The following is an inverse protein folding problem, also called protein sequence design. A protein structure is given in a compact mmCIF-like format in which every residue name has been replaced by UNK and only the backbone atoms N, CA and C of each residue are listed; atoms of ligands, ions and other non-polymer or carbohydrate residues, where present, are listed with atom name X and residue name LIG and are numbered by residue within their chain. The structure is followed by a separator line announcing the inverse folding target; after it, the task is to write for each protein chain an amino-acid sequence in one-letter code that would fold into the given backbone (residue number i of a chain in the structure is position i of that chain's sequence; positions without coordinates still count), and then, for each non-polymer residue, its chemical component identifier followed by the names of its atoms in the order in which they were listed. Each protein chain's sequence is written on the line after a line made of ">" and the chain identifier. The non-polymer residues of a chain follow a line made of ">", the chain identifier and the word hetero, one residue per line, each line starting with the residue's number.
data_IF_603645462504
#
_entry.id   IF_603645462504
#
_cell.length_a   1.000
_cell.length_b   1.000
_cell.length_c   1.000
_cell.angle_alpha   90.00
_cell.angle_beta   90.00
_cell.angle_gamma   90.00
#
_symmetry.space_group_name_H-M   'P 1'
#
loop_
_entity.id
_entity.type
_entity.pdbx_description
1 polymer ?
#
# COMPACT_ATOMS: atom_id res chain seq x y z
N UNK A 1 -4.69 -13.91 8.61
CA UNK A 1 -5.20 -12.93 9.59
C UNK A 1 -4.15 -12.69 10.81
N UNK A 2 -4.04 -11.55 11.20
CA UNK A 2 -3.18 -11.13 12.45
C UNK A 2 -3.65 -9.92 12.96
N UNK A 3 -2.93 -9.80 13.83
CA UNK A 3 -3.38 -8.46 14.82
C UNK A 3 -1.24 -7.85 14.76
N UNK A 4 -1.42 -6.60 14.72
CA UNK A 4 0.04 -5.86 14.37
C UNK A 4 -0.62 -4.40 15.34
N UNK A 5 0.07 -3.55 16.25
CA UNK A 5 0.43 -2.34 17.22
C UNK A 5 0.67 -1.72 15.87
N UNK A 6 0.09 -0.07 16.39
CA UNK A 6 0.34 0.62 15.02
C UNK A 6 2.25 0.79 15.09
N UNK A 7 2.44 0.75 15.91
CA UNK A 7 4.56 1.12 15.91
C UNK A 7 4.98 0.21 14.80
N UNK A 8 4.51 -1.20 14.76
CA UNK A 8 4.72 -2.52 13.96
C UNK A 8 4.04 -2.20 12.45
N UNK A 9 3.09 -1.45 12.27
CA UNK A 9 2.43 -1.21 10.93
C UNK A 9 3.48 -0.65 10.30
N UNK A 10 3.84 -1.11 8.43
CA UNK A 10 4.61 -0.60 7.57
C UNK A 10 3.75 -0.17 6.50
N UNK A 11 4.28 0.28 5.48
CA UNK A 11 3.32 0.73 4.40
C UNK A 11 3.43 -0.41 3.40
N UNK A 12 2.11 -0.71 2.98
CA UNK A 12 1.42 -1.88 1.99
C UNK A 12 0.77 -3.06 3.07
N UNK A 13 1.09 -2.73 4.44
CA UNK A 13 -0.17 -3.40 5.49
C UNK A 13 -1.04 -2.82 5.22
N UNK A 14 -2.15 -3.77 5.21
CA UNK A 14 -3.76 -3.76 4.90
C UNK A 14 -4.32 -4.15 6.52
N UNK A 15 -5.09 -3.17 6.86
CA UNK A 15 -5.56 -2.84 8.18
C UNK A 15 -7.35 -2.50 7.96
N UNK A 16 -7.71 -3.56 8.74
CA UNK A 16 -9.33 -3.56 9.37
C UNK A 16 -9.62 -2.73 10.32
N UNK A 17 -10.37 -1.59 9.57
CA UNK A 17 -10.97 -0.35 10.72
C UNK A 17 -12.74 -0.40 10.20
N UNK A 18 -12.95 -0.59 10.99
CA UNK A 18 -14.96 -0.76 10.92
C UNK A 18 -15.42 -1.32 9.65
N UNK A 19 -14.59 -2.48 9.74
CA UNK A 19 -14.63 -3.46 8.48
C UNK A 19 -14.67 -3.28 7.46
N UNK A 20 -13.87 -2.46 7.31
CA UNK A 20 -13.31 -1.67 6.01
C UNK A 20 -11.64 -1.32 5.89
N UNK A 21 -11.74 -2.29 4.36
CA UNK A 21 -9.80 -2.64 4.53
C UNK A 21 -9.18 -1.13 4.09
N UNK A 22 -7.89 -0.97 4.57
CA UNK A 22 -7.07 0.16 4.62
C UNK A 22 -5.70 0.01 4.45
N UNK A 23 -5.38 0.04 3.54
CA UNK A 23 -3.69 -0.14 2.86
C UNK A 23 -3.00 1.21 3.57
N UNK A 24 -2.05 0.83 4.52
CA UNK A 24 -1.21 1.80 4.76
C UNK A 24 -0.15 2.42 3.84
N UNK A 25 -0.01 3.86 3.84
CA UNK A 25 0.54 4.32 2.90
C UNK A 25 2.04 4.70 3.36
N UNK A 26 1.52 5.66 4.67
CA UNK A 26 3.34 6.03 5.63
C UNK A 26 2.68 5.89 6.66
N UNK A 27 3.75 5.83 7.73
CA UNK A 27 3.59 5.77 8.95
C UNK A 27 4.73 6.85 9.21
N UNK A 28 4.27 7.62 10.24
CA UNK A 28 5.47 8.87 11.16
C UNK A 28 5.13 8.61 12.20
N UNK A 29 6.50 8.11 13.43
CA UNK A 29 6.16 7.85 14.58
C UNK A 29 6.95 9.43 15.41
N UNK A 30 6.16 9.83 16.28
CA UNK A 30 6.91 10.95 16.73
C UNK A 30 6.45 10.44 18.34
N UNK A 31 7.65 10.55 19.39
CA UNK A 31 8.05 10.38 20.57
C UNK A 31 8.24 12.22 20.87
N UNK A 32 7.35 12.28 21.94
CA UNK A 32 7.18 13.31 23.04
C UNK A 32 7.45 13.02 23.83
N UNK A 33 8.60 13.45 24.99
CA UNK A 33 8.92 13.38 26.39
C UNK A 33 8.19 12.13 26.82
N UNK A 34 7.44 12.01 28.17
CA UNK A 34 7.10 11.34 28.93
C UNK A 34 6.03 10.07 28.43
N UNK A 35 5.53 11.01 27.57
CA UNK A 35 4.43 10.26 26.90
C UNK A 35 4.83 9.11 25.87
N UNK A 36 3.59 8.12 25.66
CA UNK A 36 3.61 7.32 25.17
C UNK A 36 4.08 7.63 23.32
N UNK A 37 4.84 7.10 22.55
CA UNK A 37 4.97 7.43 21.23
C UNK A 37 3.69 7.57 20.44
N UNK A 38 3.27 8.24 19.61
CA UNK A 38 2.30 8.33 18.64
C UNK A 38 2.45 8.05 17.33
N UNK A 39 1.77 8.04 16.59
CA UNK A 39 1.78 7.30 15.55
C UNK A 39 0.71 7.72 14.19
N UNK A 40 1.24 8.53 13.36
CA UNK A 40 0.26 8.99 11.85
C UNK A 40 0.40 8.30 10.98
N UNK A 41 -0.97 7.45 10.90
CA UNK A 41 -1.04 6.54 9.86
C UNK A 41 -1.52 7.42 8.42
N UNK A 42 -1.39 7.22 7.29
CA UNK A 42 -1.91 8.15 6.11
C UNK A 42 -2.06 6.53 5.44
N UNK A 43 -3.44 6.26 5.23
CA UNK A 43 -4.16 5.15 4.75
C UNK A 43 -4.76 5.62 3.31
N UNK A 44 -4.98 4.41 2.74
CA UNK A 44 -5.80 4.58 1.47
C UNK A 44 -6.91 3.42 1.71
N UNK A 45 -8.74 3.96 1.44
CA UNK A 45 -9.27 2.50 2.08
C UNK A 45 -9.68 2.04 0.47
N UNK A 46 -9.43 0.80 0.37
CA UNK A 46 -9.10 -0.16 -1.03
C UNK A 46 -10.66 0.09 -1.15
N UNK A 47 -11.84 0.31 -1.01
CA UNK A 47 -13.03 0.12 -1.42
C UNK A 47 -13.17 1.72 -2.85
N UNK A 48 -12.68 2.66 -2.13
CA UNK A 48 -13.41 3.99 -2.18
C UNK A 48 -12.67 4.85 -2.64
N UNK A 49 -10.75 4.61 -2.72
CA UNK A 49 -9.77 5.48 -3.10
C UNK A 49 -9.72 6.45 -2.34
N UNK A 50 -10.15 6.46 -1.05
CA UNK A 50 -10.15 7.45 -0.29
C UNK A 50 -9.10 7.55 0.64
N UNK A 51 -8.55 8.87 1.11
CA UNK A 51 -7.19 9.16 1.81
C UNK A 51 -7.89 9.14 3.09
N UNK A 52 -6.97 8.41 4.18
CA UNK A 52 -7.49 8.44 5.43
C UNK A 52 -6.23 8.41 5.94
N UNK A 53 -6.39 9.74 6.99
CA UNK A 53 -5.35 10.22 7.86
C UNK A 53 -5.41 10.07 9.62
N UNK A 54 -4.98 9.43 10.43
CA UNK A 54 -5.40 8.62 11.53
C UNK A 54 -4.39 9.25 12.52
N UNK A 55 -4.31 9.45 13.82
CA UNK A 55 -3.28 9.61 14.67
C UNK A 55 -3.80 8.46 15.78
N UNK A 56 -2.97 7.38 16.49
CA UNK A 56 -2.84 6.69 17.51
C UNK A 56 -1.80 6.38 17.83
N UNK A 57 -2.02 6.00 19.14
CA UNK A 57 -0.40 5.32 19.94
C UNK A 57 -0.26 4.13 19.37
N UNK A 58 1.19 4.51 19.11
CA UNK A 58 2.42 3.10 18.66
C UNK A 58 1.37 1.76 19.56
N UNK A 59 0.88 1.61 20.50
CA UNK A 59 0.32 0.32 21.00
C UNK A 59 -1.34 -0.09 20.93
N UNK A 60 -1.32 0.66 19.88
CA UNK A 60 -2.95 0.30 19.32
C UNK A 60 -2.76 -0.84 19.05
N UNK A 61 -3.82 -1.71 18.87
CA UNK A 61 -3.61 -2.69 18.02
C UNK A 61 -4.73 -2.48 16.90
N UNK A 62 -4.27 -2.78 15.61
CA UNK A 62 -5.49 -2.98 14.50
C UNK A 62 -4.95 -4.66 13.33
N UNK A 63 -6.14 -4.93 13.33
CA UNK A 63 -6.60 -5.98 13.07
C UNK A 63 -6.15 -6.37 11.46
N UNK A 64 -5.13 -7.21 10.80
CA UNK A 64 -4.69 -7.34 9.50
C UNK A 64 -4.67 -8.53 9.34
N UNK A 65 -5.27 -7.92 7.52
CA UNK A 65 -4.79 -9.41 6.21
C UNK A 65 -3.60 -9.67 5.87
N UNK A 66 -3.28 -11.22 5.54
CA UNK A 66 -2.54 -11.06 4.43
C UNK A 66 -3.19 -11.12 3.21
N UNK A 67 -2.35 -10.58 2.09
CA UNK A 67 -2.77 -10.40 1.10
C UNK A 67 -2.04 -11.16 0.12
N UNK A 68 -2.58 -11.42 -1.21
CA UNK A 68 -1.80 -11.92 -2.07
C UNK A 68 -0.53 -10.85 -2.88
N UNK A 69 1.17 -11.64 -3.04
CA UNK A 69 1.39 -10.50 -3.84
C UNK A 69 2.54 -11.54 -4.74
N UNK A 70 2.37 -10.29 -6.12
CA UNK A 70 3.10 -11.25 -7.45
C UNK A 70 4.36 -10.27 -7.88
N UNK A 71 5.47 -10.69 -8.11
CA UNK A 71 6.20 -9.71 -9.04
C UNK A 71 6.08 -9.54 -10.34
N UNK A 72 5.90 -8.45 -10.38
CA UNK A 72 5.77 -7.78 -11.94
C UNK A 72 7.12 -7.44 -12.68
N UNK A 73 6.76 -7.02 -13.86
CA UNK A 73 7.75 -5.76 -14.23
C UNK A 73 6.80 -4.67 -15.35
N UNK A 74 7.17 -3.64 -15.13
CA UNK A 74 6.63 -2.80 -15.40
C UNK A 74 6.65 -2.34 -17.13
N UNK A 75 5.36 -2.38 -17.58
CA UNK A 75 6.03 -2.14 -19.57
C UNK A 75 5.41 -1.12 -19.76
N UNK A 76 4.30 -0.14 -19.47
CA UNK A 76 4.08 1.26 -20.50
C UNK A 76 3.29 1.89 -19.58
N UNK A 77 3.13 3.00 -20.04
CA UNK A 77 2.36 3.99 -19.78
C UNK A 77 0.92 4.13 -20.86
N UNK A 78 -0.15 3.72 -20.36
CA UNK A 78 -1.27 3.60 -21.18
C UNK A 78 -2.39 5.25 -20.10
N UNK A 79 -2.02 6.37 -20.76
CA UNK A 79 -2.88 7.01 -19.89
C UNK A 79 -4.56 7.19 -19.37
N UNK A 80 -4.75 7.62 -18.59
CA UNK A 80 -3.86 7.96 -16.83
C UNK A 80 -3.43 6.85 -15.89
N UNK A 81 -3.07 5.50 -17.16
CA UNK A 81 -2.78 4.08 -16.13
C UNK A 81 -0.91 3.67 -16.48
N UNK A 82 -0.67 2.98 -15.29
CA UNK A 82 0.78 2.64 -15.92
C UNK A 82 0.52 1.04 -16.13
N UNK A 83 0.85 0.50 -16.55
CA UNK A 83 0.63 -1.35 -17.14
C UNK A 83 1.90 -2.02 -16.47
N UNK A 84 1.49 -2.91 -15.89
CA UNK A 84 2.37 -4.32 -15.21
C UNK A 84 1.46 -5.68 -15.52
N UNK A 85 3.16 -6.21 -16.13
CA UNK A 85 2.70 -7.63 -16.75
C UNK A 85 3.59 -7.77 -15.22
N UNK A 86 2.89 -9.46 -14.85
CA UNK A 86 3.39 -10.74 -14.36
C UNK A 86 4.66 -11.94 -14.91
N UNK A 87 4.86 -12.99 -14.71
CA UNK A 87 5.56 -13.67 -15.68
C UNK A 87 4.48 -14.47 -16.38
N UNK A 88 3.08 -14.37 -16.35
CA UNK A 88 2.55 -14.73 -17.22
C UNK A 88 1.62 -13.66 -18.35
N UNK A 89 2.34 -12.88 -18.19
CA UNK A 89 1.88 -11.51 -19.13
C UNK A 89 0.71 -11.39 -18.95
N UNK A 90 0.04 -11.39 -17.57
CA UNK A 90 -1.18 -10.97 -17.38
C UNK A 90 -1.11 -9.69 -17.11
N UNK A 91 -2.12 -8.63 -17.73
CA UNK A 91 -1.78 -7.35 -17.16
C UNK A 91 -2.53 -6.68 -15.98
N UNK A 92 -2.08 -5.69 -15.38
CA UNK A 92 -2.58 -4.77 -14.05
C UNK A 92 -1.93 -3.61 -14.18
N UNK A 93 -3.25 -2.66 -13.96
CA UNK A 93 -2.73 -1.58 -14.20
C UNK A 93 -3.42 -0.23 -13.22
N UNK A 94 -2.62 0.69 -13.09
CA UNK A 94 -2.51 1.65 -12.16
C UNK A 94 -2.74 3.02 -12.03
N UNK A 95 -3.82 3.71 -11.98
CA UNK A 95 -3.81 4.98 -12.34
C UNK A 95 -2.24 5.46 -11.15
N UNK A 96 -2.14 7.02 -12.08
CA UNK A 96 -0.94 7.78 -11.78
C UNK A 96 -0.83 8.08 -10.43
N UNK A 97 -2.27 8.37 -10.41
CA UNK A 97 -2.45 9.03 -8.73
C UNK A 97 -1.89 8.13 -7.58
N UNK A 98 -2.29 6.76 -7.62
CA UNK A 98 -2.35 5.74 -6.92
C UNK A 98 -1.26 5.33 -6.65
N UNK A 99 0.27 5.46 -7.75
CA UNK A 99 1.39 5.04 -7.38
C UNK A 99 2.51 6.53 -7.64
N UNK A 100 2.02 7.37 -7.26
CA UNK A 100 2.51 9.21 -7.76
C UNK A 100 3.73 9.06 -7.19
N UNK A 101 4.36 8.08 -5.85
CA UNK A 101 5.47 8.45 -5.26
C UNK A 101 6.55 7.21 -6.08
N UNK A 102 5.97 6.32 -6.91
CA UNK A 102 6.87 5.49 -7.55
C UNK A 102 7.15 5.73 -9.33
N UNK A 103 6.13 6.83 -9.37
CA UNK A 103 6.16 7.33 -11.22
C UNK A 103 7.48 7.86 -11.60
N UNK A 104 8.02 8.66 -11.08
CA UNK A 104 9.23 8.86 -11.27
C UNK A 104 10.31 7.95 -11.34
N UNK A 105 9.79 7.12 -11.12
CA UNK A 105 11.30 5.82 -11.05
C UNK A 105 11.08 4.76 -12.19
N UNK A 106 9.58 4.88 -13.00
CA UNK A 106 9.14 3.66 -13.95
C UNK A 106 9.59 4.56 -15.35
N UNK A 107 10.32 3.10 -15.89
CA UNK A 107 11.10 3.47 -17.13
C UNK A 107 10.17 2.38 -18.37
N UNK A 108 9.78 2.80 -19.18
CA UNK A 108 8.78 1.57 -20.17
C UNK A 108 9.79 1.02 -20.28
N UNK A 109 9.54 -0.59 -20.16
CA UNK A 109 10.43 -2.47 -20.50
C UNK A 109 11.16 -2.26 -19.51
N UNK A 110 11.26 -1.23 -18.32
CA UNK A 110 12.14 -1.61 -17.31
C UNK A 110 12.38 -3.07 -17.10
N UNK A 111 13.64 -3.56 -16.39
CA UNK A 111 13.94 -4.94 -16.16
C UNK A 111 13.34 -4.97 -14.62
N UNK A 112 13.58 -4.28 -13.79
CA UNK A 112 12.99 -4.30 -12.31
C UNK A 112 12.11 -4.82 -11.85
N UNK A 113 12.32 -5.68 -10.93
CA UNK A 113 10.68 -6.18 -10.57
C UNK A 113 10.20 -5.85 -9.31
N UNK A 114 9.17 -5.56 -9.64
CA UNK A 114 7.91 -4.58 -8.58
C UNK A 114 7.48 -5.87 -8.29
N UNK A 115 6.57 -5.15 -6.81
CA UNK A 115 5.89 -6.22 -6.02
C UNK A 115 4.33 -5.79 -6.12
N UNK A 116 3.31 -6.57 -6.85
CA UNK A 116 2.30 -6.06 -6.68
C UNK A 116 1.37 -7.13 -5.87
N UNK A 117 0.62 -6.00 -4.92
CA UNK A 117 -0.04 -6.77 -3.86
C UNK A 117 -1.56 -6.51 -4.29
N UNK A 118 -2.45 -7.96 -3.87
CA UNK A 118 -3.91 -7.94 -4.37
C UNK A 118 -4.70 -8.07 -3.15
N UNK A 119 -6.01 -7.70 -3.54
CA UNK A 119 -6.90 -8.13 -2.49
C UNK A 119 -8.02 -8.01 -3.30
N UNK A 120 -8.66 -9.53 -2.85
CA UNK A 120 -9.26 -10.53 -3.44
C UNK A 120 -9.75 -10.45 -5.11
N UNK A 121 -8.50 -10.65 -5.84
CA UNK A 121 -8.18 -10.57 -6.89
C UNK A 121 -7.85 -9.37 -7.87
N UNK A 122 -7.76 -8.05 -7.01
CA UNK A 122 -7.83 -6.87 -7.32
C UNK A 122 -6.50 -6.22 -6.84
N UNK A 123 -5.80 -5.76 -8.10
CA UNK A 123 -4.74 -5.29 -7.40
C UNK A 123 -4.33 -3.44 -6.66
N UNK A 124 -3.96 -3.71 -5.86
CA UNK A 124 -4.13 -2.55 -4.93
C UNK A 124 -3.16 -1.93 -4.43
N UNK A 125 -2.13 -2.13 -4.78
CA UNK A 125 -0.30 -1.38 -4.16
C UNK A 125 0.74 -2.64 -5.39
N UNK A 126 1.46 -1.21 -5.34
CA UNK A 126 3.17 -1.91 -6.24
C UNK A 126 4.21 -1.40 -5.67
N UNK A 127 5.11 -2.25 -5.08
CA UNK A 127 6.18 -1.34 -4.20
C UNK A 127 7.52 -1.87 -5.34
N UNK A 128 8.62 -1.14 -5.32
CA UNK A 128 9.99 -1.27 -6.02
C UNK A 128 10.35 -2.25 -5.55
#
# INVERSE_FOLDING_TARGET
>A
MGVMTAGELQSGNVVIVEKEPLVVLKRTTTKSGRNAAVVKLRMKQLMSDRLVESVVKADDKFETIVLDRKECTYSYYAAPNHVFLDSEYNQYEFNSETISDLEKYLVPEMSEICEVTFYEGRPISVVL
#
